data_IF_151330351055
#
_entry.id   IF_151330351055
#
_cell.length_a   1.000
_cell.length_b   1.000
_cell.length_c   1.000
_cell.angle_alpha   90.00
_cell.angle_beta   90.00
_cell.angle_gamma   90.00
#
_symmetry.space_group_name_H-M   'P 1'
#
loop_
_entity.id
_entity.type
_entity.pdbx_description
1 polymer ?
#
# COMPACT_ATOMS: atom_id res chain seq x y z
N UNK A 1 13.83 -55.17 18.67
CA UNK A 1 12.77 -54.13 18.78
C UNK A 1 13.43 -52.55 17.99
N UNK A 2 13.45 -52.67 16.80
CA UNK A 2 14.18 -51.36 16.63
C UNK A 2 13.34 -50.20 16.47
N UNK A 3 13.46 -49.13 17.07
CA UNK A 3 12.52 -47.64 17.22
C UNK A 3 12.92 -47.22 15.83
N UNK A 4 11.63 -47.40 14.78
CA UNK A 4 11.12 -46.03 13.89
C UNK A 4 11.86 -44.85 14.14
N UNK A 5 12.73 -43.69 14.12
CA UNK A 5 12.65 -42.07 13.82
C UNK A 5 12.57 -42.00 12.62
N UNK A 6 11.02 -41.25 12.93
CA UNK A 6 10.43 -40.72 11.98
C UNK A 6 10.87 -39.61 11.34
N UNK A 7 11.90 -39.00 10.61
CA UNK A 7 12.04 -37.94 10.02
C UNK A 7 10.73 -36.63 9.89
N UNK A 8 11.17 -35.44 10.12
CA UNK A 8 10.22 -34.87 10.59
C UNK A 8 10.08 -33.58 9.30
N UNK A 9 9.44 -33.90 8.27
CA UNK A 9 9.74 -32.84 6.80
C UNK A 9 9.27 -31.42 7.48
N UNK A 10 10.35 -31.00 7.60
CA UNK A 10 9.63 -29.51 7.49
C UNK A 10 9.45 -28.49 6.50
N UNK A 11 8.15 -28.17 6.45
CA UNK A 11 7.61 -27.61 5.02
C UNK A 11 7.95 -26.02 5.04
N UNK A 12 9.31 -25.36 4.33
CA UNK A 12 9.63 -24.23 4.19
C UNK A 12 8.24 -23.31 3.77
N UNK A 13 7.49 -22.61 4.12
CA UNK A 13 6.53 -21.52 3.74
C UNK A 13 7.03 -20.71 3.58
N UNK A 14 7.30 -20.24 2.26
CA UNK A 14 7.37 -19.05 1.36
C UNK A 14 6.75 -17.85 2.38
N UNK A 15 7.03 -16.89 2.58
CA UNK A 15 6.82 -15.52 2.91
C UNK A 15 6.13 -15.12 1.78
N UNK A 16 4.57 -14.67 1.77
CA UNK A 16 4.00 -14.03 0.14
C UNK A 16 3.82 -12.69 1.41
N UNK A 17 3.87 -11.71 0.51
CA UNK A 17 3.15 -10.39 0.40
C UNK A 17 2.59 -9.96 -0.04
N UNK A 18 1.09 -9.63 -0.07
CA UNK A 18 0.08 -8.92 -1.16
C UNK A 18 0.07 -7.36 -1.14
N UNK A 19 0.57 -6.50 -2.28
CA UNK A 19 0.72 -5.06 -2.48
C UNK A 19 -0.34 -4.53 -3.00
N UNK A 20 -1.18 -3.63 -2.60
CA UNK A 20 -2.16 -2.90 -3.13
C UNK A 20 -1.17 -1.55 -3.11
N UNK A 21 -1.34 -1.30 -4.71
CA UNK A 21 -0.25 -0.09 -5.07
C UNK A 21 -1.24 0.90 -5.60
N UNK A 22 -1.54 2.19 -5.08
CA UNK A 22 -2.04 3.38 -5.49
C UNK A 22 -2.40 3.76 -4.44
N UNK A 23 -2.64 5.81 -4.55
CA UNK A 23 -3.20 6.65 -4.17
C UNK A 23 -3.97 6.32 -2.60
N UNK A 24 -3.67 6.46 -1.82
CA UNK A 24 -4.83 6.11 -0.78
C UNK A 24 -6.27 6.81 -0.87
N UNK A 25 -6.65 6.29 -1.83
CA UNK A 25 -8.41 6.15 -2.02
C UNK A 25 -9.02 5.47 -1.90
N UNK A 26 -10.61 5.49 -2.25
CA UNK A 26 -11.35 4.51 -2.30
C UNK A 26 -11.20 2.91 -2.59
N UNK A 27 -10.41 3.27 -3.55
CA UNK A 27 -10.35 1.77 -4.19
C UNK A 27 -9.16 1.07 -4.01
N UNK A 28 -7.77 1.58 -3.45
CA UNK A 28 -7.21 1.20 -2.32
C UNK A 28 -7.58 0.42 -1.07
N UNK A 29 -8.30 1.55 -0.62
CA UNK A 29 -9.01 0.64 0.98
C UNK A 29 -10.17 -0.28 0.70
N UNK A 30 -10.64 -0.60 -0.42
CA UNK A 30 -11.55 -1.26 -0.85
C UNK A 30 -10.99 -2.61 -1.07
N UNK A 31 -9.89 -2.57 -1.61
CA UNK A 31 -9.15 -3.59 -2.11
C UNK A 31 -8.37 -4.24 -1.22
N UNK A 32 -7.44 -3.58 -0.13
CA UNK A 32 -6.88 -3.73 0.74
C UNK A 32 -7.86 -4.30 2.06
N UNK A 33 -8.88 -4.37 2.23
CA UNK A 33 -10.55 -4.62 3.16
C UNK A 33 -10.80 -5.56 2.33
N UNK A 34 -11.21 -6.47 0.73
CA UNK A 34 -11.30 -7.68 0.41
C UNK A 34 -10.33 -8.46 0.46
N UNK A 35 -9.02 -8.22 0.14
CA UNK A 35 -7.70 -8.94 1.24
C UNK A 35 -7.77 -9.54 2.53
N UNK A 36 -8.03 -8.48 3.03
CA UNK A 36 -8.24 -9.04 4.36
C UNK A 36 -9.38 -9.96 4.93
N UNK A 37 -11.04 -9.71 3.90
CA UNK A 37 -11.72 -10.05 4.60
C UNK A 37 -11.43 -11.63 3.66
N UNK A 38 -10.86 -12.09 2.64
CA UNK A 38 -10.42 -13.49 2.09
C UNK A 38 -8.92 -13.92 2.76
N UNK A 39 -8.81 -13.48 3.75
CA UNK A 39 -8.12 -14.18 5.17
C UNK A 39 -6.39 -13.80 4.68
N UNK A 40 -6.45 -12.11 4.04
CA UNK A 40 -4.61 -12.01 3.99
C UNK A 40 -4.81 -11.25 5.43
N UNK A 41 -3.19 -10.78 6.44
CA UNK A 41 -3.30 -10.09 7.44
C UNK A 41 -2.79 -8.57 6.70
N UNK A 42 -3.53 -7.42 7.85
CA UNK A 42 -3.65 -6.05 7.80
C UNK A 42 -2.19 -5.62 8.10
N UNK A 43 -2.00 -4.49 7.93
CA UNK A 43 -0.27 -3.79 8.55
C UNK A 43 -1.29 -4.03 9.95
N UNK A 44 -0.11 -4.10 10.66
CA UNK A 44 -0.10 -3.91 12.35
C UNK A 44 -0.52 -2.28 12.77
N UNK A 45 -0.12 -1.61 11.89
CA UNK A 45 -1.07 0.08 11.94
C UNK A 45 -1.38 0.44 10.87
N UNK A 46 -2.65 0.54 11.15
CA UNK A 46 -3.44 1.24 9.61
C UNK A 46 -3.33 2.60 10.15
N UNK A 47 -3.98 3.36 8.80
CA UNK A 47 -4.68 5.13 9.14
C UNK A 47 -5.81 5.12 10.13
N UNK A 48 -5.76 5.89 10.91
CA UNK A 48 -7.12 6.56 11.79
C UNK A 48 -8.43 7.04 10.64
N UNK A 49 -9.31 6.83 10.98
CA UNK A 49 -10.86 7.93 10.70
C UNK A 49 -10.96 8.54 10.64
N UNK A 50 -11.18 9.33 8.92
CA UNK A 50 -10.93 10.89 8.59
C UNK A 50 -12.20 11.14 8.58
N UNK A 51 -12.65 12.54 8.07
CA UNK A 51 -13.72 13.00 7.51
C UNK A 51 -14.68 12.67 6.38
N UNK A 52 -13.61 12.17 4.93
CA UNK A 52 -13.50 11.55 3.61
C UNK A 52 -13.90 10.15 4.06
N UNK A 53 -13.36 9.03 5.14
CA UNK A 53 -13.52 7.92 5.51
C UNK A 53 -13.88 7.68 7.11
N UNK A 54 -15.12 7.61 7.15
CA UNK A 54 -15.90 7.55 8.98
C UNK A 54 -15.47 6.12 9.49
N UNK A 55 -15.05 5.29 8.26
CA UNK A 55 -15.05 3.85 8.84
C UNK A 55 -13.50 3.46 8.83
N UNK A 56 -13.02 4.15 8.63
CA UNK A 56 -11.12 4.05 8.82
C UNK A 56 -10.48 3.43 7.84
N UNK A 57 -9.42 3.78 7.13
CA UNK A 57 -8.75 3.31 6.13
C UNK A 57 -7.88 1.83 6.08
N UNK A 58 -7.51 1.01 5.78
CA UNK A 58 -6.90 0.04 5.57
C UNK A 58 -5.44 0.19 4.56
N UNK A 59 -5.04 1.12 4.55
CA UNK A 59 -3.43 1.57 4.52
C UNK A 59 -2.16 1.58 5.17
N UNK A 60 -1.46 1.30 5.39
CA UNK A 60 -0.26 0.88 6.20
C UNK A 60 -0.03 2.54 6.47
N UNK A 61 -0.06 3.17 7.78
CA UNK A 61 -0.10 4.96 7.94
C UNK A 61 1.83 5.42 7.10
N UNK A 62 2.67 4.20 7.54
CA UNK A 62 3.77 4.32 7.40
C UNK A 62 4.52 4.62 5.75
N UNK A 63 3.48 3.77 5.03
CA UNK A 63 3.78 4.24 3.67
C UNK A 63 3.03 4.95 3.26
N UNK A 64 1.85 5.56 3.57
CA UNK A 64 0.98 6.81 3.23
C UNK A 64 2.24 8.07 3.64
N UNK A 65 2.80 8.18 4.54
CA UNK A 65 3.61 9.25 5.01
C UNK A 65 4.78 9.05 4.10
N UNK A 66 5.45 7.79 3.89
CA UNK A 66 6.66 7.92 2.92
C UNK A 66 5.75 8.17 1.41
N UNK A 67 4.92 7.99 0.77
CA UNK A 67 4.49 8.50 -0.73
C UNK A 67 4.02 10.10 -0.24
N UNK A 68 3.93 10.19 0.46
CA UNK A 68 3.63 11.84 0.94
C UNK A 68 5.20 13.11 0.78
N UNK A 69 5.73 11.91 1.78
CA UNK A 69 7.46 12.50 1.84
C UNK A 69 8.14 12.44 0.52
N UNK A 70 7.78 11.22 -0.85
CA UNK A 70 8.41 11.03 -1.91
C UNK A 70 7.59 12.28 -2.63
N UNK A 71 6.58 12.12 -2.70
CA UNK A 71 5.92 13.62 -3.74
C UNK A 71 6.33 15.22 -3.40
N UNK A 72 6.27 15.28 -2.27
CA UNK A 72 6.89 16.56 -1.61
C UNK A 72 8.14 16.76 -2.11
N UNK A 73 9.59 15.87 -1.48
CA UNK A 73 10.28 16.03 -2.43
C UNK A 73 10.52 16.04 -3.69
N UNK A 74 9.20 16.15 -4.80
CA UNK A 74 9.73 16.73 -5.91
C UNK A 74 8.75 17.88 -6.48
N UNK A 75 8.04 18.30 -5.16
CA UNK A 75 7.37 19.64 -5.30
C UNK A 75 6.12 19.48 -6.30
N UNK A 76 5.64 18.00 -5.81
CA UNK A 76 4.93 16.96 -6.33
C UNK A 76 3.35 16.82 -5.15
N UNK A 77 2.20 16.64 -5.43
CA UNK A 77 1.09 16.05 -4.96
C UNK A 77 0.16 14.66 -5.41
N UNK A 78 -0.58 14.00 -4.96
CA UNK A 78 -1.15 13.29 -5.17
C UNK A 78 -2.09 13.82 -6.42
N UNK A 79 -2.87 14.68 -6.28
CA UNK A 79 -3.58 15.34 -7.07
C UNK A 79 -3.29 16.04 -8.25
N UNK A 80 -1.54 16.41 -8.10
CA UNK A 80 -1.36 17.14 -8.96
C UNK A 80 -1.06 16.10 -11.07
N UNK A 81 -2.01 16.71 -11.34
CA UNK A 81 -1.80 16.33 -12.74
C UNK A 81 -0.82 16.76 -14.19
N UNK A 82 -0.24 17.57 -13.28
CA UNK A 82 0.90 18.31 -14.26
C UNK A 82 2.23 17.67 -13.88
N UNK A 83 2.22 16.27 -12.64
CA UNK A 83 3.75 15.95 -12.50
C UNK A 83 4.86 16.55 -11.84
N UNK A 84 5.82 16.24 -11.77
CA UNK A 84 6.98 16.74 -11.12
C UNK A 84 6.98 18.04 -12.04
N UNK A 85 8.28 19.06 -11.92
CA UNK A 85 8.54 20.25 -12.90
C UNK A 85 9.05 20.57 -13.65
N UNK A 86 10.32 19.08 -13.37
CA UNK A 86 11.06 18.68 -14.27
C UNK A 86 10.48 17.81 -15.67
N UNK A 87 9.44 17.43 -15.45
CA UNK A 87 8.93 16.84 -16.84
C UNK A 87 8.00 17.96 -17.87
N UNK A 88 8.99 18.12 -18.66
CA UNK A 88 9.05 18.97 -19.87
C UNK A 88 7.69 18.69 -20.39
N UNK A 89 7.12 17.03 -20.84
CA UNK A 89 5.99 16.85 -21.81
C UNK A 89 4.58 17.71 -20.55
N UNK A 90 4.88 17.19 -19.21
CA UNK A 90 3.55 17.74 -18.96
C UNK A 90 3.37 19.60 -18.22
N UNK A 91 4.40 20.55 -18.43
CA UNK A 91 4.59 21.82 -18.02
C UNK A 91 4.49 21.95 -19.11
N UNK A 92 4.87 21.57 -20.55
CA UNK A 92 3.74 22.51 -21.85
C UNK A 92 2.70 22.40 -22.04
N UNK A 93 1.72 21.87 -21.21
CA UNK A 93 0.38 21.79 -21.35
C UNK A 93 -0.49 22.81 -20.36
N UNK A 94 0.62 23.51 -19.21
CA UNK A 94 -0.70 24.53 -18.25
C UNK A 94 -0.47 25.96 -18.78
N UNK A 95 0.39 26.18 -20.03
CA UNK A 95 0.11 27.54 -20.70
C UNK A 95 -0.35 27.58 -21.63
N UNK A 96 -1.37 26.97 -21.61
CA UNK A 96 -2.79 26.74 -22.78
C UNK A 96 -4.06 26.97 -22.74
#
# INVERSE_FOLDING_TARGET
MAGKTTAKTSVTTRRQALVVAGMHRSGTSAMARLLSLSGATLPERVMDPGPDNPLGYWEPWEMVALDDEILEAVDSRWDNVFAVKDNERAWAARSR
#
